data_IF_686642217176
#
_entry.id   IF_686642217176
#
_cell.length_a   1.000
_cell.length_b   1.000
_cell.length_c   1.000
_cell.angle_alpha   90.00
_cell.angle_beta   90.00
_cell.angle_gamma   90.00
#
_symmetry.space_group_name_H-M   'P 1'
#
loop_
_entity.id
_entity.type
_entity.pdbx_description
1 polymer ?
#
# COMPACT_ATOMS: atom_id res chain seq x y z
N UNK A 1 36.03 -12.30 -71.28
CA UNK A 1 36.13 -11.77 -70.42
C UNK A 1 36.97 -10.93 -70.05
N UNK A 2 36.03 -9.91 -69.84
CA UNK A 2 36.88 -8.46 -70.04
C UNK A 2 37.30 -8.19 -68.16
N UNK A 3 38.48 -7.91 -67.98
CA UNK A 3 39.22 -7.58 -66.90
C UNK A 3 38.31 -6.35 -66.58
N UNK A 4 37.95 -6.14 -65.60
CA UNK A 4 37.79 -4.59 -64.94
C UNK A 4 39.09 -3.64 -65.12
N UNK A 5 38.77 -2.58 -65.86
CA UNK A 5 39.74 -1.46 -65.49
C UNK A 5 40.05 -1.20 -63.83
N UNK A 6 40.90 -0.85 -63.63
CA UNK A 6 41.19 -0.94 -62.07
C UNK A 6 40.61 0.41 -61.22
N UNK A 7 40.10 1.45 -62.17
CA UNK A 7 39.22 2.53 -61.94
C UNK A 7 37.59 1.89 -61.32
N UNK A 8 37.30 0.91 -62.12
CA UNK A 8 36.05 0.68 -61.84
C UNK A 8 35.91 -0.59 -60.67
N UNK A 9 37.22 -1.11 -60.70
CA UNK A 9 37.38 -1.87 -59.38
C UNK A 9 37.53 -0.97 -58.02
N UNK A 10 38.22 -0.20 -57.82
CA UNK A 10 38.51 1.06 -57.03
C UNK A 10 36.94 1.73 -56.77
N UNK A 11 36.30 2.29 -57.43
CA UNK A 11 34.86 2.62 -57.50
C UNK A 11 33.56 2.03 -56.76
N UNK A 12 34.00 0.42 -57.05
CA UNK A 12 33.28 -0.72 -56.51
C UNK A 12 33.15 -0.74 -55.03
N UNK A 13 34.57 -0.80 -54.84
CA UNK A 13 35.14 -1.10 -53.46
C UNK A 13 34.58 0.07 -52.57
N UNK A 14 35.03 1.42 -53.13
CA UNK A 14 34.43 2.73 -51.94
C UNK A 14 33.19 2.44 -52.28
N UNK A 15 32.10 2.26 -52.79
CA UNK A 15 30.53 1.91 -52.98
C UNK A 15 30.60 0.76 -51.98
N UNK A 16 30.84 -0.26 -51.97
CA UNK A 16 30.82 -1.08 -50.87
C UNK A 16 30.86 -1.03 -49.57
N UNK A 17 32.11 0.16 -49.39
CA UNK A 17 32.20 0.48 -48.07
C UNK A 17 31.03 1.87 -47.39
N UNK A 18 30.81 2.42 -48.45
CA UNK A 18 29.97 2.84 -48.32
C UNK A 18 28.44 2.52 -47.71
N UNK A 19 27.95 1.30 -48.25
CA UNK A 19 27.11 0.96 -48.23
C UNK A 19 26.89 -0.38 -46.81
N UNK A 20 27.90 -0.46 -46.68
CA UNK A 20 28.36 -1.19 -44.95
C UNK A 20 27.93 -0.31 -44.06
N UNK A 21 28.99 0.95 -44.08
CA UNK A 21 29.36 2.02 -43.02
C UNK A 21 27.39 2.61 -43.14
N UNK A 22 26.84 2.44 -43.97
CA UNK A 22 24.99 3.32 -43.79
C UNK A 22 24.51 2.00 -43.19
N UNK A 23 24.35 0.61 -43.24
CA UNK A 23 23.99 -0.28 -43.22
C UNK A 23 23.82 -0.07 -41.24
N UNK A 24 25.14 -0.19 -40.47
CA UNK A 24 25.90 -0.36 -39.77
C UNK A 24 25.39 0.91 -39.09
N UNK A 25 25.49 2.19 -39.73
CA UNK A 25 25.11 3.19 -39.20
C UNK A 25 23.33 3.49 -39.18
N UNK A 26 22.50 2.75 -39.75
CA UNK A 26 21.13 2.51 -39.90
C UNK A 26 21.10 1.65 -38.61
N UNK A 27 21.28 0.76 -38.35
CA UNK A 27 21.34 -0.65 -37.49
C UNK A 27 21.61 0.26 -36.06
N UNK A 28 22.58 1.19 -35.68
CA UNK A 28 22.60 1.43 -34.41
C UNK A 28 22.45 2.99 -34.22
N UNK A 29 20.84 3.69 -35.53
CA UNK A 29 20.43 4.67 -35.51
C UNK A 29 18.91 3.71 -34.76
N UNK A 30 18.28 3.20 -35.34
CA UNK A 30 17.45 1.69 -34.56
C UNK A 30 17.42 1.34 -33.00
N UNK A 31 18.37 1.11 -33.12
CA UNK A 31 18.82 0.02 -31.71
C UNK A 31 18.90 1.56 -30.07
N UNK A 32 19.02 2.68 -30.88
CA UNK A 32 19.64 3.78 -30.31
C UNK A 32 17.62 4.23 -29.81
N UNK A 33 16.75 4.18 -30.98
CA UNK A 33 15.63 4.93 -30.88
C UNK A 33 14.63 3.64 -30.08
N UNK A 34 15.24 2.38 -30.24
CA UNK A 34 14.23 1.36 -29.22
C UNK A 34 14.64 1.40 -28.31
N UNK A 35 16.01 1.70 -27.96
CA UNK A 35 16.58 1.99 -26.21
C UNK A 35 15.65 3.35 -25.84
N UNK A 36 16.11 4.29 -26.20
CA UNK A 36 15.01 5.70 -25.85
C UNK A 36 13.58 5.35 -25.71
N UNK A 37 12.98 4.52 -26.46
CA UNK A 37 11.53 4.31 -26.62
C UNK A 37 11.04 3.62 -25.52
N UNK A 38 11.87 2.30 -25.36
CA UNK A 38 12.15 1.64 -23.90
C UNK A 38 12.22 2.55 -22.89
N UNK A 39 13.17 3.22 -22.42
CA UNK A 39 13.30 4.10 -21.41
C UNK A 39 11.89 5.16 -21.33
N UNK A 40 11.16 5.37 -22.72
CA UNK A 40 10.48 6.19 -22.31
C UNK A 40 9.31 5.74 -21.74
N UNK A 41 8.69 4.33 -22.41
CA UNK A 41 7.97 3.54 -21.70
C UNK A 41 7.79 3.19 -20.83
N UNK A 42 8.82 2.89 -19.78
CA UNK A 42 9.28 2.33 -18.23
C UNK A 42 8.75 3.65 -17.74
N UNK A 43 9.32 5.08 -18.09
CA UNK A 43 9.14 5.80 -17.06
C UNK A 43 7.73 6.40 -17.01
N UNK A 44 7.04 6.28 -18.36
CA UNK A 44 5.44 6.12 -18.16
C UNK A 44 5.15 5.11 -17.46
N UNK A 45 5.04 4.27 -17.35
CA UNK A 45 4.14 3.13 -16.97
C UNK A 45 4.58 2.71 -15.12
N UNK A 46 5.99 3.10 -14.88
CA UNK A 46 6.30 3.11 -13.88
C UNK A 46 5.51 3.56 -12.57
N UNK A 47 5.63 5.07 -12.95
CA UNK A 47 5.07 5.65 -11.71
C UNK A 47 3.49 5.57 -11.66
N UNK A 48 2.73 4.86 -12.83
CA UNK A 48 1.00 4.84 -12.98
C UNK A 48 0.74 3.49 -12.15
N UNK A 49 2.21 2.63 -12.30
CA UNK A 49 1.96 1.56 -12.00
C UNK A 49 1.69 1.25 -10.67
N UNK A 50 2.81 1.83 -9.93
CA UNK A 50 2.89 2.46 -8.29
C UNK A 50 1.96 2.76 -7.82
N UNK A 51 0.81 4.16 -8.71
CA UNK A 51 0.23 4.80 -8.02
C UNK A 51 -1.07 4.01 -7.58
N UNK A 52 -1.28 2.81 -9.12
CA UNK A 52 -2.72 1.90 -8.81
C UNK A 52 -2.34 0.94 -7.83
N UNK A 53 -1.04 0.64 -7.34
CA UNK A 53 -0.49 -0.57 -6.27
C UNK A 53 -0.85 -0.20 -4.98
N UNK A 54 -0.78 1.46 -4.78
CA UNK A 54 -0.63 2.00 -3.54
C UNK A 54 -1.92 2.00 -2.98
N UNK A 55 -2.74 2.40 -3.99
CA UNK A 55 -3.98 1.97 -3.56
C UNK A 55 -4.56 4.17 -3.37
N UNK A 56 -5.59 4.17 -2.37
CA UNK A 56 -6.06 5.62 -2.19
C UNK A 56 -6.79 5.10 -0.40
N UNK A 57 -6.37 5.70 0.08
CA UNK A 57 -6.81 5.97 1.58
C UNK A 57 -8.19 6.40 1.80
N UNK A 58 -9.31 5.36 2.48
CA UNK A 58 -10.15 5.87 2.91
C UNK A 58 -10.71 6.86 3.33
N UNK A 59 -11.78 7.79 3.13
CA UNK A 59 -11.78 9.42 3.07
C UNK A 59 -12.63 9.00 4.91
N UNK A 60 -12.29 9.92 5.87
CA UNK A 60 -13.01 9.81 7.34
C UNK A 60 -14.71 10.04 6.98
N UNK A 61 -15.06 10.13 6.21
CA UNK A 61 -16.58 10.56 5.93
C UNK A 61 -17.45 9.35 5.93
N UNK A 62 -16.61 8.08 5.03
CA UNK A 62 -16.55 6.93 4.94
C UNK A 62 -16.65 5.63 5.81
N UNK A 63 -15.63 6.44 6.85
CA UNK A 63 -15.64 5.62 8.01
C UNK A 63 -16.93 5.86 8.97
N UNK A 64 -17.32 5.03 9.43
CA UNK A 64 -18.27 4.64 10.61
C UNK A 64 -17.57 3.78 12.21
N UNK A 65 -17.50 4.06 13.18
CA UNK A 65 -17.06 3.44 14.49
C UNK A 65 -18.18 3.46 15.47
N UNK A 66 -18.24 2.09 15.49
CA UNK A 66 -19.67 2.38 16.88
C UNK A 66 -19.42 1.29 17.85
N UNK A 67 -19.84 0.58 18.74
CA UNK A 67 -20.24 -0.20 20.08
C UNK A 67 -18.55 -0.42 20.41
N UNK A 68 -17.85 1.07 20.67
CA UNK A 68 -16.88 1.03 21.37
C UNK A 68 -16.80 0.61 22.69
N UNK A 69 -15.91 -0.50 22.81
CA UNK A 69 -15.80 -1.11 24.17
C UNK A 69 -14.42 -1.64 25.04
N UNK A 70 -14.34 -1.85 26.13
CA UNK A 70 -13.05 -2.71 26.66
C UNK A 70 -13.73 -4.42 27.45
N UNK A 71 -12.81 -5.07 27.05
CA UNK A 71 -12.56 -6.02 26.90
C UNK A 71 -12.09 -6.37 28.73
N UNK A 72 -12.60 -7.38 29.21
CA UNK A 72 -11.39 -7.79 30.21
C UNK A 72 -10.12 -7.54 30.87
N UNK A 73 -9.54 -7.51 29.56
CA UNK A 73 -8.10 -7.58 29.57
C UNK A 73 -7.26 -6.52 29.11
N UNK A 74 -8.35 -5.36 28.99
CA UNK A 74 -8.38 -4.18 29.15
C UNK A 74 -8.13 -3.75 27.54
N UNK A 75 -8.32 -4.59 26.81
CA UNK A 75 -8.04 -4.96 25.01
C UNK A 75 -9.48 -3.28 24.34
N UNK A 76 -9.16 -2.90 23.70
CA UNK A 76 -10.23 -1.98 23.00
C UNK A 76 -10.86 -2.80 21.98
N UNK A 77 -12.10 -2.46 21.88
CA UNK A 77 -12.78 -3.32 20.78
C UNK A 77 -13.90 -2.40 19.67
N UNK A 78 -13.40 -1.98 18.51
CA UNK A 78 -14.62 -1.09 18.34
C UNK A 78 -15.41 -1.94 16.85
N UNK A 79 -16.70 -1.61 16.45
CA UNK A 79 -16.82 -2.00 15.34
C UNK A 79 -16.42 -0.62 14.11
N UNK A 80 -16.01 -1.14 12.94
CA UNK A 80 -15.75 -0.34 11.92
C UNK A 80 -16.63 -0.79 10.67
N UNK A 81 -17.18 0.36 10.19
CA UNK A 81 -18.00 -0.15 9.33
C UNK A 81 -17.64 1.30 8.16
N UNK A 82 -17.37 0.86 7.10
CA UNK A 82 -16.92 1.10 5.97
C UNK A 82 -18.36 1.13 4.71
N UNK A 83 -18.72 2.32 3.99
CA UNK A 83 -20.14 1.99 3.08
C UNK A 83 -19.59 3.18 1.86
N UNK A 84 -18.78 2.69 1.40
CA UNK A 84 -18.39 3.35 -0.30
C UNK A 84 -18.55 2.50 -1.59
N UNK A 85 -19.09 1.33 -0.95
CA UNK A 85 -18.58 0.18 -2.24
C UNK A 85 -17.73 0.12 -2.87
N UNK A 86 -16.88 0.30 -2.10
CA UNK A 86 -15.28 -0.57 -2.36
C UNK A 86 -14.50 -1.13 -1.65
N UNK A 87 -14.15 -2.56 -2.18
CA UNK A 87 -13.62 -3.27 -1.06
C UNK A 87 -11.96 -2.44 -0.58
N UNK A 88 -11.74 -3.34 0.91
CA UNK A 88 -10.26 -2.41 1.35
C UNK A 88 -9.03 -3.83 0.96
N UNK A 89 -8.87 -2.81 0.29
CA UNK A 89 -7.48 -3.81 -0.05
C UNK A 89 -6.33 -4.08 0.93
N UNK A 90 -5.83 -2.95 1.78
CA UNK A 90 -4.92 -3.21 2.86
C UNK A 90 -5.12 -1.98 3.99
N UNK A 91 -5.36 -3.09 4.81
CA UNK A 91 -5.13 -2.55 6.63
C UNK A 91 -3.66 -1.82 6.91
N UNK A 92 -3.04 -0.83 7.51
CA UNK A 92 -1.71 -0.78 8.02
C UNK A 92 -2.14 -0.25 9.35
N UNK A 93 -1.51 -0.47 10.53
CA UNK A 93 -1.17 0.05 11.65
C UNK A 93 0.31 1.01 12.15
N UNK A 94 -0.36 2.21 11.82
CA UNK A 94 1.27 3.10 12.23
C UNK A 94 1.01 3.99 13.48
N UNK A 95 2.13 3.99 13.45
CA UNK A 95 2.33 5.21 15.11
C UNK A 95 2.96 6.26 14.79
N UNK A 96 2.65 7.64 15.29
CA UNK A 96 3.26 8.76 14.53
C UNK A 96 4.15 9.08 16.00
N UNK A 97 4.48 10.17 15.63
CA UNK A 97 6.04 11.27 16.75
C UNK A 97 5.26 11.07 17.88
N UNK A 98 3.94 11.65 17.92
CA UNK A 98 3.57 11.74 19.63
C UNK A 98 2.69 10.44 20.53
N UNK A 99 2.80 9.14 19.55
CA UNK A 99 2.34 8.12 19.90
C UNK A 99 1.34 7.53 19.61
N UNK A 100 0.63 8.22 19.22
CA UNK A 100 -0.98 7.83 18.57
C UNK A 100 -0.84 6.80 17.35
N UNK A 101 -1.83 5.75 18.04
CA UNK A 101 -1.96 4.72 16.57
C UNK A 101 -2.92 5.56 15.56
N UNK A 102 -2.50 4.67 14.16
CA UNK A 102 -3.40 5.17 13.60
C UNK A 102 -3.51 3.52 12.74
N UNK A 103 -4.79 3.42 12.44
CA UNK A 103 -5.70 2.27 11.49
C UNK A 103 -5.74 2.65 10.11
N UNK A 104 -4.92 2.79 8.92
CA UNK A 104 -4.75 3.55 8.03
C UNK A 104 -5.54 2.46 7.02
N UNK A 105 -6.45 2.99 6.36
CA UNK A 105 -7.14 1.67 5.41
C UNK A 105 -6.91 2.36 3.98
N UNK A 106 -6.68 1.13 3.27
CA UNK A 106 -6.46 1.54 2.05
C UNK A 106 -7.27 0.56 0.62
N UNK A 107 -7.97 1.39 -0.18
CA UNK A 107 -9.04 0.96 -0.84
C UNK A 107 -8.06 0.53 -2.79
N UNK A 108 -8.38 -0.16 -3.18
CA UNK A 108 -7.90 -0.60 -4.93
C UNK A 108 -8.05 1.08 -5.27
N UNK A 109 -7.55 1.48 -6.40
CA UNK A 109 -7.55 2.62 -7.21
C UNK A 109 -8.94 2.45 -8.13
N UNK A 110 -8.62 1.30 -9.28
CA UNK A 110 -9.27 0.72 -10.15
C UNK A 110 -10.14 -0.26 -9.69
N UNK A 111 -10.82 -0.17 -8.55
CA UNK A 111 -11.63 -1.43 -8.43
C UNK A 111 -12.90 -1.11 -8.83
N UNK A 112 -13.72 -1.71 -9.64
CA UNK A 112 -15.14 -1.02 -9.64
C UNK A 112 -16.02 -1.14 -8.71
N UNK A 113 -17.13 -0.56 -8.60
CA UNK A 113 -17.85 0.06 -7.08
C UNK A 113 -18.32 -1.37 -7.28
N UNK A 114 -18.76 -2.38 -6.57
CA UNK A 114 -19.46 -3.50 -6.03
C UNK A 114 -21.26 -3.04 -5.34
N UNK A 115 -22.08 -3.54 -6.09
CA UNK A 115 -23.37 -3.29 -5.88
C UNK A 115 -24.22 -3.87 -4.60
N UNK A 116 -23.20 -5.03 -4.40
CA UNK A 116 -23.88 -6.02 -3.32
C UNK A 116 -23.28 -5.85 -1.76
N UNK A 117 -23.68 -6.41 -0.77
CA UNK A 117 -23.31 -6.24 0.15
C UNK A 117 -21.48 -7.01 0.35
N UNK A 118 -21.17 -7.71 -0.38
CA UNK A 118 -19.71 -8.25 -0.74
C UNK A 118 -18.93 -6.72 -0.68
N UNK A 119 -19.19 -5.65 -0.71
CA UNK A 119 -18.06 -4.29 -0.49
C UNK A 119 -18.64 -3.59 0.45
N UNK A 120 -19.36 -4.18 1.62
CA UNK A 120 -18.75 -3.11 3.12
C UNK A 120 -17.47 -4.15 3.48
N UNK A 121 -16.77 -2.84 4.13
CA UNK A 121 -16.25 -3.34 5.12
C UNK A 121 -16.92 -3.08 6.47
N UNK A 122 -17.30 -4.76 7.41
CA UNK A 122 -18.11 -4.52 8.56
C UNK A 122 -17.67 -5.79 9.25
N UNK A 123 -16.58 -5.13 10.29
CA UNK A 123 -16.17 -6.15 11.56
C UNK A 123 -15.54 -5.15 12.72
N UNK A 124 -15.29 -5.90 13.29
CA UNK A 124 -14.81 -5.37 14.94
C UNK A 124 -13.17 -5.61 14.65
N UNK A 125 -12.66 -4.56 15.06
CA UNK A 125 -11.17 -4.84 15.70
C UNK A 125 -11.09 -4.39 16.68
N UNK A 126 -9.71 -4.78 17.05
CA UNK A 126 -9.46 -5.13 18.27
C UNK A 126 -8.17 -4.47 18.62
N UNK A 127 -7.79 -3.55 19.73
CA UNK A 127 -6.57 -2.88 19.85
C UNK A 127 -5.84 -2.86 21.61
N UNK A 128 -4.97 -3.81 22.05
CA UNK A 128 -4.38 -3.97 22.86
C UNK A 128 -3.41 -2.71 23.05
N UNK A 129 -3.63 -1.65 24.27
CA UNK A 129 -2.55 -0.41 24.23
C UNK A 129 -1.55 -1.03 24.21
N UNK A 130 -1.46 -2.00 25.37
CA UNK A 130 0.34 -1.86 25.98
C UNK A 130 0.80 -3.25 25.22
N UNK A 131 0.30 -3.82 24.63
CA UNK A 131 1.01 -5.35 24.08
C UNK A 131 1.29 -4.93 22.30
N UNK A 132 0.43 -4.43 21.98
CA UNK A 132 0.00 -3.73 20.54
C UNK A 132 1.76 -2.82 20.09
N UNK A 133 1.37 -1.57 21.34
CA UNK A 133 2.46 -0.91 21.41
C UNK A 133 4.24 -1.43 21.27
N UNK A 134 3.75 -2.17 22.57
CA UNK A 134 5.50 -2.92 22.35
C UNK A 134 5.70 -4.09 20.79
N UNK A 135 4.73 -4.62 20.46
CA UNK A 135 5.32 -5.33 18.99
C UNK A 135 5.39 -4.26 17.80
N UNK A 136 4.67 -3.17 18.04
CA UNK A 136 4.75 -2.42 16.70
C UNK A 136 6.25 -1.26 16.76
N UNK A 137 6.84 -1.14 18.50
CA UNK A 137 7.95 -0.87 18.49
C UNK A 137 9.20 -2.11 17.99
N UNK A 138 8.91 -3.31 18.65
CA UNK A 138 10.08 -4.13 18.40
C UNK A 138 9.90 -3.78 16.82
N UNK A 139 8.94 -4.41 15.89
CA UNK A 139 9.42 -4.37 14.60
C UNK A 139 9.59 -3.34 14.03
N UNK A 140 9.03 -1.94 14.33
CA UNK A 140 9.53 -0.59 13.96
C UNK A 140 10.52 -0.39 14.14
N UNK A 141 11.34 -0.91 15.23
CA UNK A 141 12.65 -0.47 15.33
C UNK A 141 12.27 0.87 16.47
N UNK A 142 11.02 1.13 16.34
CA UNK A 142 10.41 2.77 17.32
C UNK A 142 11.14 2.82 18.68
N UNK A 143 11.82 3.34 19.45
CA UNK A 143 11.71 3.18 20.80
C UNK A 143 11.07 4.49 21.56
N UNK A 144 9.58 3.48 21.16
CA UNK A 144 7.89 4.65 21.82
C UNK A 144 8.12 3.72 23.63
N UNK A 145 8.70 4.57 24.76
CA UNK A 145 7.73 4.07 26.10
C UNK A 145 7.00 4.49 26.69
N UNK A 146 5.68 3.74 26.48
CA UNK A 146 4.60 4.26 26.95
C UNK A 146 2.93 3.92 26.35
N UNK A 147 1.93 3.92 26.90
CA UNK A 147 0.41 3.92 25.84
C UNK A 147 0.67 4.78 25.24
N UNK A 148 -0.17 4.55 23.93
CA UNK A 148 -0.71 5.32 22.91
C UNK A 148 -1.24 6.34 23.54
N UNK A 149 -1.54 7.66 23.31
CA UNK A 149 -2.05 9.10 23.60
C UNK A 149 -3.62 8.97 23.62
N UNK A 150 -3.71 8.13 21.90
CA UNK A 150 -4.77 7.85 20.98
C UNK A 150 -4.80 6.92 20.50
N UNK A 151 -5.81 6.16 19.64
CA UNK A 151 -6.56 5.78 18.91
C UNK A 151 -7.09 6.08 17.83
N UNK A 152 -6.53 5.81 16.23
CA UNK A 152 -7.54 6.69 14.95
C UNK A 152 -7.88 5.74 14.38
N UNK A 153 -8.73 5.45 13.46
CA UNK A 153 -8.86 5.30 12.15
C UNK A 153 -9.07 6.18 11.08
N UNK A 154 -8.24 5.99 9.83
CA UNK A 154 -7.56 7.09 9.37
C UNK A 154 -6.27 7.17 9.31
N UNK A 155 -6.03 8.59 8.35
CA UNK A 155 -4.67 8.80 7.93
C UNK A 155 -4.16 10.58 9.28
N UNK A 156 -3.20 10.48 9.41
CA UNK A 156 -2.88 12.38 10.55
C UNK A 156 -4.29 13.50 10.44
N UNK A 157 -4.09 13.68 9.12
CA UNK A 157 -4.88 14.87 8.49
C UNK A 157 -6.43 14.42 7.99
N UNK A 158 -6.78 13.01 8.29
CA UNK A 158 -8.09 12.92 7.61
C UNK A 158 -8.29 11.56 8.59
N UNK A 159 -9.20 11.63 9.78
CA UNK A 159 -9.22 10.26 10.74
C UNK A 159 -10.37 10.12 11.52
N UNK A 160 -10.79 9.35 12.33
CA UNK A 160 -11.71 9.14 13.25
C UNK A 160 -11.01 8.76 14.53
N UNK A 161 -11.51 9.21 15.76
CA UNK A 161 -11.08 8.87 16.65
C UNK A 161 -11.83 7.89 17.36
N UNK A 162 -11.26 6.88 18.00
CA UNK A 162 -11.02 5.38 18.18
C UNK A 162 -12.07 5.73 20.13
N UNK A 163 -10.57 5.93 20.82
CA UNK A 163 -9.85 6.30 21.65
C UNK A 163 -8.96 7.08 22.05
N UNK A 164 -8.98 7.87 22.93
CA UNK A 164 -8.08 8.57 23.79
C UNK A 164 -7.69 8.33 25.43
N UNK A 165 -6.42 8.69 25.40
CA UNK A 165 -6.08 8.24 26.98
C UNK A 165 -7.10 8.89 28.40
N UNK A 166 -7.52 8.15 29.24
CA UNK A 166 -8.94 8.66 29.87
C UNK A 166 -9.90 8.64 29.59
N UNK A 167 -10.16 8.22 28.41
CA UNK A 167 -11.54 8.07 28.08
C UNK A 167 -12.31 6.76 28.46
N UNK A 168 -13.57 6.79 29.48
CA UNK A 168 -14.24 5.84 30.17
C UNK A 168 -14.50 5.02 28.77
N UNK A 169 -14.26 3.76 28.96
CA UNK A 169 -15.17 2.99 27.72
C UNK A 169 -16.16 2.41 28.72
N UNK A 170 -17.60 2.07 27.59
CA UNK A 170 -18.21 0.53 28.86
C UNK A 170 -17.55 -0.58 28.40
N UNK A 171 -17.90 -1.77 29.63
CA UNK A 171 -17.02 -2.98 29.07
C UNK A 171 -17.59 -3.83 28.20
N UNK A 172 -17.08 -5.08 27.66
CA UNK A 172 -17.70 -5.48 26.93
C UNK A 172 -18.84 -6.45 26.98
N UNK A 173 -19.98 -6.51 26.61
CA UNK A 173 -20.76 -7.86 26.38
C UNK A 173 -20.13 -9.26 26.75
N UNK A 174 -20.95 -10.14 27.43
CA UNK A 174 -20.39 -11.08 27.02
C UNK A 174 -20.40 -11.81 25.98
N UNK A 175 -21.16 -11.77 24.85
CA UNK A 175 -21.35 -12.02 23.66
C UNK A 175 -19.76 -11.35 22.32
N UNK A 176 -19.69 -10.13 22.99
CA UNK A 176 -18.21 -9.68 22.41
C UNK A 176 -17.36 -9.95 23.16
N UNK A 177 -17.52 -10.77 24.39
CA UNK A 177 -15.88 -11.43 25.21
C UNK A 177 -15.99 -12.71 24.06
N UNK A 178 -16.86 -13.28 24.02
CA UNK A 178 -16.73 -14.67 23.34
C UNK A 178 -16.61 -14.45 21.77
N UNK A 179 -16.65 -13.71 21.22
CA UNK A 179 -16.84 -13.96 19.95
C UNK A 179 -15.20 -13.16 19.74
N UNK A 180 -14.39 -12.39 20.52
CA UNK A 180 -13.19 -11.38 20.48
C UNK A 180 -12.09 -12.64 20.31
N UNK A 181 -12.33 -13.81 22.29
CA UNK A 181 -12.03 -14.78 22.21
C UNK A 181 -11.70 -15.87 21.39
N UNK A 182 -12.86 -15.94 20.79
CA UNK A 182 -12.95 -16.76 19.12
C UNK A 182 -11.67 -16.32 17.75
N UNK A 183 -11.68 -14.99 17.72
CA UNK A 183 -11.77 -14.24 16.66
C UNK A 183 -10.26 -13.86 16.93
N UNK A 184 -9.70 -12.98 17.95
CA UNK A 184 -8.54 -12.75 18.52
C UNK A 184 -7.02 -13.74 17.96
N UNK A 185 -7.31 -14.41 18.27
CA UNK A 185 -6.10 -15.72 18.32
C UNK A 185 -5.78 -15.53 16.52
N UNK A 186 -6.93 -15.60 15.78
CA UNK A 186 -6.59 -15.62 14.44
C UNK A 186 -6.25 -14.18 13.69
N UNK A 187 -6.89 -13.43 14.46
CA UNK A 187 -6.82 -12.00 14.24
C UNK A 187 -5.13 -11.33 14.01
N UNK A 188 -4.46 -11.89 15.37
CA UNK A 188 -2.59 -11.89 15.33
C UNK A 188 -2.20 -12.65 14.18
N UNK A 189 -2.63 -13.75 13.75
CA UNK A 189 -2.10 -14.17 12.43
C UNK A 189 -2.17 -13.48 11.23
N UNK A 190 -3.40 -12.89 10.79
CA UNK A 190 -3.91 -12.36 10.23
C UNK A 190 -3.04 -10.92 10.39
N UNK A 191 -2.67 -10.08 10.85
CA UNK A 191 -2.75 -8.79 11.23
C UNK A 191 -0.81 -9.14 10.85
N UNK A 192 -0.49 -10.06 11.49
CA UNK A 192 1.12 -10.28 11.63
C UNK A 192 1.56 -10.82 10.23
N UNK A 193 0.92 -11.21 9.22
CA UNK A 193 1.12 -11.74 8.22
C UNK A 193 1.07 -10.61 6.76
N UNK A 194 -0.07 -9.60 7.07
CA UNK A 194 -0.61 -8.66 6.16
C UNK A 194 -0.15 -7.60 6.63
N UNK A 195 0.67 -6.82 7.76
CA UNK A 195 0.81 -5.61 7.93
C UNK A 195 2.34 -5.30 7.57
N UNK A 196 2.55 -4.73 6.27
CA UNK A 196 3.51 -3.81 5.84
C UNK A 196 3.35 -2.82 6.80
N UNK A 197 4.63 -2.76 7.68
CA UNK A 197 4.81 -1.83 8.54
C UNK A 197 5.72 -0.72 7.89
N UNK A 198 4.85 0.05 7.26
CA UNK A 198 5.64 1.51 6.87
C UNK A 198 5.65 2.56 8.34
N UNK A 199 7.01 2.80 9.13
CA UNK A 199 7.77 4.17 9.57
C UNK A 199 7.72 4.92 8.90
N UNK A 200 6.60 5.98 9.14
CA UNK A 200 7.32 7.73 8.39
C UNK A 200 7.72 8.06 9.10
N UNK A 201 9.15 8.80 8.36
CA UNK A 201 10.32 9.33 8.69
C UNK A 201 9.54 10.85 8.29
#
# INVERSE_FOLDING_TARGET
TETPLPEEAEEAAALKEVQTTWKKNRKRARWKGAVIALVAIFFATCPLWLTIHKGTDVPSENIQISQTCQLEDGTIVFHLYIDDGKTLDTMELDVAEDGSAYFTLKQALLEPKRTSEDGLFNTYLAFNVTQDTANINEKAKLTFTGDPPAVYVGTPEDRVLVWEKGMDLPPATPAIEEMMAEIYPSYWEFCSSTFDWVSYN
#
